data_IF_976606734405
#
_entry.id   IF_976606734405
#
_cell.length_a   1.000
_cell.length_b   1.000
_cell.length_c   1.000
_cell.angle_alpha   90.00
_cell.angle_beta   90.00
_cell.angle_gamma   90.00
#
_symmetry.space_group_name_H-M   'P 1'
#
loop_
_entity.id
_entity.type
_entity.pdbx_description
1 polymer ?
#
# COMPACT_ATOMS: atom_id res chain seq x y z
N UNK A 1 23.92 12.53 -6.27
CA UNK A 1 23.09 11.32 -5.80
C UNK A 1 22.05 11.15 -7.09
N UNK A 2 22.24 9.55 -7.90
CA UNK A 2 21.47 9.18 -8.32
C UNK A 2 19.78 9.01 -7.89
N UNK A 3 19.46 9.12 -8.99
CA UNK A 3 17.34 9.52 -8.68
C UNK A 3 16.85 7.83 -7.85
N UNK A 4 18.04 6.66 -8.00
CA UNK A 4 17.54 5.48 -7.12
C UNK A 4 18.13 5.36 -5.97
N UNK A 5 18.55 6.70 -5.48
CA UNK A 5 19.24 6.79 -3.97
C UNK A 5 18.12 7.59 -2.96
N UNK A 6 18.06 8.52 -3.84
CA UNK A 6 16.58 9.06 -3.20
C UNK A 6 15.15 8.54 -3.17
N UNK A 7 15.03 7.55 -4.15
CA UNK A 7 13.71 6.88 -3.87
C UNK A 7 13.64 5.83 -3.06
N UNK A 8 14.99 5.05 -2.73
CA UNK A 8 15.50 4.04 -1.68
C UNK A 8 15.33 4.80 -0.14
N UNK A 9 15.62 5.30 -0.16
CA UNK A 9 15.68 6.03 1.20
C UNK A 9 14.13 7.42 1.80
N UNK A 10 13.45 7.54 0.34
CA UNK A 10 11.84 8.03 1.00
C UNK A 10 11.10 6.60 1.23
N UNK A 11 11.35 5.37 0.28
CA UNK A 11 10.50 3.85 0.46
C UNK A 11 10.84 3.83 1.88
N UNK A 12 12.27 3.58 2.62
CA UNK A 12 12.55 3.12 3.86
C UNK A 12 12.33 4.18 5.10
N UNK A 13 12.29 5.42 4.60
CA UNK A 13 11.24 6.52 5.71
C UNK A 13 9.58 6.30 5.46
N UNK A 14 9.07 5.88 4.69
CA UNK A 14 7.78 5.78 4.36
C UNK A 14 7.52 3.96 5.37
N UNK A 15 8.58 3.53 4.92
CA UNK A 15 7.77 1.86 5.74
C UNK A 15 8.19 2.69 7.03
N UNK A 16 8.97 2.61 8.09
CA UNK A 16 9.44 3.61 9.14
C UNK A 16 8.08 4.21 9.69
N UNK A 17 7.72 5.09 8.95
CA UNK A 17 6.11 5.66 9.89
C UNK A 17 4.49 4.76 9.25
N UNK A 18 4.66 3.55 8.66
CA UNK A 18 3.69 3.45 8.64
C UNK A 18 3.37 1.93 9.57
N UNK A 19 4.44 1.62 10.36
CA UNK A 19 4.73 0.45 11.09
C UNK A 19 3.71 1.48 12.71
N UNK A 20 4.14 2.91 12.69
CA UNK A 20 3.34 3.78 13.79
C UNK A 20 1.88 3.63 13.46
N UNK A 21 1.69 3.41 12.30
CA UNK A 21 0.24 3.94 12.12
C UNK A 21 -1.41 2.96 12.97
N UNK A 22 -0.68 1.87 13.79
CA UNK A 22 -1.04 1.13 14.38
C UNK A 22 -1.42 -0.30 13.57
N UNK A 23 -2.22 -0.96 14.16
CA UNK A 23 -2.39 -2.66 13.66
C UNK A 23 -3.36 -2.00 12.30
N UNK A 24 -2.89 -2.72 10.81
CA UNK A 24 -3.24 -2.95 9.66
C UNK A 24 -4.62 -3.69 9.48
N UNK A 25 -5.60 -3.00 8.85
CA UNK A 25 -6.95 -3.67 8.20
C UNK A 25 -6.63 -3.87 7.16
N UNK A 26 -7.09 -5.39 6.67
CA UNK A 26 -6.64 -6.30 5.51
C UNK A 26 -8.24 -6.34 4.98
N UNK A 27 -8.27 -6.05 3.89
CA UNK A 27 -9.97 -5.80 3.26
C UNK A 27 -9.27 -7.06 1.43
N UNK A 28 -9.52 -7.87 1.38
CA UNK A 28 -9.37 -8.90 0.35
C UNK A 28 -10.15 -8.39 -0.48
N UNK A 29 -9.47 -7.79 -2.15
CA UNK A 29 -10.25 -7.15 -3.30
C UNK A 29 -11.15 -7.80 -4.02
N UNK A 30 -12.60 -8.59 -4.18
CA UNK A 30 -13.12 -9.04 -4.91
C UNK A 30 -13.06 -9.20 -6.14
N UNK A 31 -12.42 -10.08 -7.11
CA UNK A 31 -12.47 -10.00 -8.59
C UNK A 31 -14.05 -10.14 -8.78
N UNK A 32 -14.59 -9.10 -10.07
CA UNK A 32 -15.94 -9.09 -10.69
C UNK A 32 -16.88 -9.93 -10.57
N UNK A 33 -16.05 -10.69 -11.76
CA UNK A 33 -16.08 -11.67 -12.28
C UNK A 33 -15.14 -13.04 -12.26
N UNK A 34 -15.57 -13.98 -13.14
CA UNK A 34 -14.44 -15.27 -12.74
C UNK A 34 -13.59 -14.90 -14.06
N UNK A 35 -13.78 -14.33 -15.08
CA UNK A 35 -13.52 -14.08 -16.17
C UNK A 35 -12.80 -12.42 -16.38
N UNK A 36 -13.23 -11.49 -15.47
CA UNK A 36 -12.88 -10.65 -15.70
C UNK A 36 -11.22 -10.02 -15.31
N UNK A 37 -10.38 -9.38 -15.97
CA UNK A 37 -9.21 -9.42 -15.70
C UNK A 37 -8.56 -8.16 -14.72
N UNK A 38 -9.79 -7.32 -14.55
CA UNK A 38 -9.64 -5.83 -13.83
C UNK A 38 -10.20 -6.51 -12.28
N UNK A 39 -9.84 -5.31 -11.24
CA UNK A 39 -9.72 -5.72 -9.98
C UNK A 39 -10.10 -4.26 -9.60
N UNK A 40 -11.71 -4.19 -9.14
CA UNK A 40 -12.21 -2.93 -8.86
C UNK A 40 -12.43 -2.98 -7.32
N UNK A 41 -11.46 -1.80 -6.72
CA UNK A 41 -10.90 -1.46 -5.24
C UNK A 41 -12.14 -0.86 -4.36
N UNK A 42 -13.73 -1.93 -3.71
CA UNK A 42 -14.73 -1.05 -3.63
C UNK A 42 -14.33 -0.05 -2.52
N UNK A 43 -14.63 0.88 -2.62
CA UNK A 43 -14.56 2.28 -1.15
C UNK A 43 -15.58 2.39 -1.21
N UNK A 44 -15.99 2.43 0.31
CA UNK A 44 -17.12 2.34 0.81
C UNK A 44 -18.04 3.53 0.83
N UNK A 45 -18.80 4.14 0.40
CA UNK A 45 -19.41 4.90 0.68
C UNK A 45 -19.70 6.10 -0.24
N UNK A 46 -18.75 6.69 -1.20
CA UNK A 46 -19.36 7.20 -2.36
C UNK A 46 -18.90 7.12 -3.70
N UNK A 47 -19.33 7.12 -4.79
CA UNK A 47 -19.18 6.60 -5.96
C UNK A 47 -18.53 8.15 -6.67
N UNK A 48 -18.93 9.36 -5.95
CA UNK A 48 -18.23 11.11 -6.84
C UNK A 48 -16.72 11.04 -6.05
N UNK A 49 -16.50 10.92 -5.64
CA UNK A 49 -15.18 11.07 -4.89
C UNK A 49 -13.80 10.28 -4.31
N UNK A 50 -13.97 8.96 -4.41
CA UNK A 50 -12.72 8.52 -3.81
C UNK A 50 -12.13 7.74 -4.93
N UNK A 51 -11.42 8.59 -5.48
CA UNK A 51 -10.29 8.08 -6.23
C UNK A 51 -9.11 7.51 -5.25
N UNK A 52 -8.74 6.53 -5.90
CA UNK A 52 -7.12 5.67 -5.95
C UNK A 52 -5.78 6.54 -6.45
N UNK A 53 -4.70 6.70 -5.73
CA UNK A 53 -3.84 7.29 -6.27
C UNK A 53 -2.29 6.49 -5.88
N UNK A 54 -2.27 5.27 -6.58
CA UNK A 54 -1.07 4.48 -6.43
C UNK A 54 0.23 5.07 -6.39
N UNK A 55 0.78 5.03 -5.33
CA UNK A 55 2.28 5.62 -5.93
C UNK A 55 3.31 4.58 -5.89
N UNK A 56 3.20 4.43 -7.28
CA UNK A 56 4.54 3.26 -7.47
C UNK A 56 6.32 3.44 -7.52
N UNK A 57 6.27 4.17 -7.74
CA UNK A 57 7.77 4.55 -6.87
C UNK A 57 8.11 4.46 -5.60
N UNK A 58 6.83 4.05 -5.01
CA UNK A 58 8.01 3.77 -3.87
C UNK A 58 7.51 2.05 -3.50
N UNK A 59 6.70 1.30 -4.30
CA UNK A 59 6.32 0.41 -4.13
C UNK A 59 7.57 -0.88 -3.52
N UNK A 60 7.35 -1.89 -2.62
CA UNK A 60 8.46 -2.99 -2.35
C UNK A 60 8.14 -4.03 -3.06
N UNK A 61 9.17 -4.69 -3.26
CA UNK A 61 9.52 -6.23 -4.43
C UNK A 61 9.80 -7.17 -3.51
N UNK A 62 9.38 -8.05 -2.85
CA UNK A 62 10.07 -8.94 -1.88
C UNK A 62 10.27 -10.19 -2.52
N UNK A 63 11.15 -10.71 -3.00
CA UNK A 63 11.24 -12.35 -3.51
C UNK A 63 11.86 -13.20 -2.35
N UNK A 64 10.89 -14.43 -1.77
CA UNK A 64 11.07 -15.49 -0.66
C UNK A 64 12.78 -15.97 -1.04
N UNK A 65 13.48 -16.24 -1.96
CA UNK A 65 15.01 -16.55 -2.19
C UNK A 65 15.66 -15.55 -0.90
N UNK A 66 15.14 -14.65 -0.29
CA UNK A 66 16.24 -13.13 -0.12
C UNK A 66 15.74 -13.14 1.24
N UNK A 67 15.43 -14.50 2.41
CA UNK A 67 15.34 -14.91 3.39
C UNK A 67 13.82 -13.82 3.82
N UNK A 68 12.25 -14.43 4.36
CA UNK A 68 11.29 -14.01 4.57
C UNK A 68 11.27 -12.36 5.15
N UNK A 69 10.59 -11.66 4.45
CA UNK A 69 10.40 -10.09 5.14
C UNK A 69 8.32 -9.79 4.95
N UNK A 70 8.37 -9.54 5.91
CA UNK A 70 7.01 -8.55 5.45
C UNK A 70 6.16 -7.81 5.00
N UNK A 71 7.25 -6.74 4.64
CA UNK A 71 6.66 -5.59 3.76
C UNK A 71 6.07 -4.42 4.79
N UNK A 72 5.68 -3.43 4.54
CA UNK A 72 5.05 -2.35 4.47
C UNK A 72 4.12 -2.52 6.05
N UNK A 73 3.54 -3.64 5.76
CA UNK A 73 2.22 -4.02 6.67
C UNK A 73 2.28 -5.46 7.40
N UNK A 74 3.17 -5.58 7.44
CA UNK A 74 3.52 -7.02 8.44
C UNK A 74 2.66 -8.36 7.93
N UNK A 75 3.08 -8.55 6.22
CA UNK A 75 2.15 -9.54 5.33
C UNK A 75 2.37 -11.02 5.91
N UNK A 76 1.13 -11.62 6.01
CA UNK A 76 0.94 -12.75 6.65
C UNK A 76 1.50 -14.06 5.71
N UNK A 77 1.24 -13.71 4.42
CA UNK A 77 1.88 -14.34 3.37
C UNK A 77 3.20 -14.93 3.07
N UNK A 78 4.00 -15.98 3.18
CA UNK A 78 4.90 -16.27 3.22
C UNK A 78 5.59 -16.83 1.99
N UNK A 79 5.09 -16.07 1.09
CA UNK A 79 5.83 -16.04 -0.65
C UNK A 79 6.27 -14.53 -1.27
N UNK A 80 6.56 -14.57 -2.50
CA UNK A 80 6.41 -13.08 -3.03
C UNK A 80 5.63 -12.34 -2.57
N UNK A 81 5.86 -10.86 -2.69
CA UNK A 81 4.89 -10.06 -2.65
C UNK A 81 5.49 -9.29 -3.40
N UNK A 82 4.34 -8.18 -3.34
CA UNK A 82 4.31 -6.41 -4.09
C UNK A 82 3.61 -5.56 -2.94
N UNK A 83 4.23 -4.47 -2.57
CA UNK A 83 2.90 -3.42 -1.96
C UNK A 83 3.60 -1.97 -2.56
N UNK A 84 2.48 -1.81 -2.89
CA UNK A 84 2.00 -0.90 -3.29
C UNK A 84 1.81 0.42 -2.51
N UNK A 85 2.20 1.57 -1.79
CA UNK A 85 1.26 2.46 -1.45
C UNK A 85 0.93 3.32 -2.42
N UNK A 86 -0.38 3.91 -1.46
CA UNK A 86 -1.50 4.77 -1.94
C UNK A 86 -2.06 5.26 -0.91
N UNK A 87 -2.80 6.73 -1.40
CA UNK A 87 -3.79 7.37 -0.28
C UNK A 87 -5.29 7.51 -1.13
N UNK A 88 -5.95 7.49 -0.43
CA UNK A 88 -7.25 7.78 -1.06
C UNK A 88 -7.98 9.50 -0.98
N UNK A 89 -8.26 9.50 -2.19
CA UNK A 89 -8.27 10.93 -2.30
C UNK A 89 -8.69 11.96 -1.82
N UNK A 90 -10.42 11.82 -1.51
CA UNK A 90 -11.25 12.89 -0.43
C UNK A 90 -10.70 12.47 0.97
N UNK A 91 -10.74 11.49 1.63
CA UNK A 91 -10.50 11.08 2.74
C UNK A 91 -9.36 11.30 3.15
N UNK A 92 -8.02 11.46 2.23
CA UNK A 92 -7.05 11.40 2.55
C UNK A 92 -6.05 10.76 3.52
N UNK A 93 -7.37 9.43 3.03
CA UNK A 93 -6.48 7.75 4.39
C UNK A 93 -5.42 7.45 3.72
N UNK A 94 -4.35 6.91 3.63
CA UNK A 94 -3.19 6.10 3.65
C UNK A 94 -3.37 4.72 3.23
N UNK A 95 -3.17 4.27 2.31
CA UNK A 95 -3.54 2.67 2.13
C UNK A 95 -2.43 2.00 1.70
N UNK A 96 -2.50 0.43 1.74
CA UNK A 96 -1.23 -0.23 0.81
C UNK A 96 -1.95 -1.34 0.11
N UNK A 97 -1.77 -1.65 -1.42
CA UNK A 97 -2.42 -2.63 -2.22
C UNK A 97 -1.30 -3.49 -1.88
N UNK A 98 -1.49 -4.72 -1.63
CA UNK A 98 -0.76 -5.91 -1.12
C UNK A 98 -1.49 -6.53 -2.26
N UNK A 99 0.17 -7.18 -3.50
CA UNK A 99 0.12 -8.60 -4.11
C UNK A 99 0.90 -9.30 -3.31
N UNK A 100 -0.44 -10.56 -3.05
CA UNK A 100 0.84 -11.36 -2.33
C UNK A 100 0.69 -13.50 -3.32
N UNK A 101 1.78 -14.41 -3.14
CA UNK A 101 1.82 -15.24 -4.44
C UNK A 101 2.16 -16.47 -2.71
N UNK A 102 0.94 -17.04 -2.36
CA UNK A 102 1.79 -17.98 -1.69
C UNK A 102 1.12 -19.56 -1.75
N UNK A 103 1.76 -20.80 -2.32
CA UNK A 103 1.01 -21.70 -2.39
C UNK A 103 0.27 -22.06 -3.77
N UNK A 104 0.74 -21.02 -4.91
CA UNK A 104 -0.26 -21.34 -5.86
C UNK A 104 -1.42 -20.14 -5.85
N UNK A 105 -1.64 -19.70 -4.80
CA UNK A 105 -2.54 -18.54 -4.82
C UNK A 105 -2.31 -17.51 -5.03
N UNK A 106 -2.96 -16.79 -5.16
CA UNK A 106 -2.35 -15.32 -5.58
C UNK A 106 -3.78 -14.29 -4.22
N UNK A 107 -3.29 -13.66 -3.48
CA UNK A 107 -4.14 -12.77 -1.98
C UNK A 107 -3.82 -11.30 -3.39
N UNK A 108 -5.06 -10.59 -3.12
CA UNK A 108 -4.79 -9.20 -3.55
C UNK A 108 -5.94 -8.37 -2.44
N UNK A 109 -5.01 -7.81 -1.72
CA UNK A 109 -5.65 -7.28 -0.45
C UNK A 109 -5.37 -5.43 -0.93
N UNK A 110 -6.60 -4.79 -0.15
CA UNK A 110 -6.14 -3.41 0.48
C UNK A 110 -6.14 -3.20 2.02
N UNK A 111 -4.83 -2.64 2.29
CA UNK A 111 -4.53 -2.21 3.23
C UNK A 111 -4.55 -0.94 4.16
N UNK A 112 -5.50 -0.99 4.69
CA UNK A 112 -5.64 0.66 5.33
C UNK A 112 -5.39 0.25 7.15
N UNK A 113 -4.95 1.89 7.61
CA UNK A 113 -5.31 1.91 8.98
C UNK A 113 -5.78 2.96 9.87
N UNK A 114 -6.96 2.22 10.50
CA UNK A 114 -7.76 2.68 10.92
C UNK A 114 -7.66 3.12 12.38
N UNK A 115 -6.60 3.09 12.99
CA UNK A 115 -6.13 3.51 13.92
C UNK A 115 -5.37 4.47 14.34
N UNK A 116 -4.62 4.52 12.63
CA UNK A 116 -3.92 5.88 12.66
C UNK A 116 -4.68 7.36 13.03
N UNK A 117 -3.72 8.05 13.51
CA UNK A 117 -3.96 9.28 14.03
C UNK A 117 -3.58 10.12 12.87
N UNK A 118 -4.77 10.88 12.33
CA UNK A 118 -4.90 11.55 10.75
C UNK A 118 -4.32 12.94 10.62
N UNK A 119 -4.51 13.37 12.34
CA UNK A 119 -3.89 14.51 12.18
C UNK A 119 -2.22 14.76 13.09
N UNK A 120 -1.82 13.55 13.03
CA UNK A 120 -0.67 13.92 14.14
C UNK A 120 0.36 13.96 12.71
N UNK A 121 1.65 14.92 13.26
CA UNK A 121 2.51 14.90 12.10
C UNK A 121 3.67 13.99 11.38
N UNK A 122 3.52 12.99 11.80
CA UNK A 122 4.24 11.87 11.65
C UNK A 122 2.93 11.11 10.18
N UNK A 123 1.54 11.41 10.32
CA UNK A 123 0.73 10.88 9.15
C UNK A 123 0.75 11.92 8.17
N UNK A 124 0.49 12.99 8.28
CA UNK A 124 0.22 14.25 7.61
C UNK A 124 2.28 14.59 6.69
N UNK A 125 3.18 14.19 7.13
CA UNK A 125 4.32 13.67 6.58
C UNK A 125 4.27 12.54 5.73
N UNK A 126 4.53 11.50 6.38
CA UNK A 126 4.19 10.32 4.92
C UNK A 126 2.76 10.67 4.11
N UNK A 127 1.81 11.39 4.00
CA UNK A 127 1.26 11.89 3.11
C UNK A 127 1.49 12.50 2.46
N UNK A 128 2.18 13.42 2.65
CA UNK A 128 2.81 14.22 1.85
C UNK A 128 4.19 13.74 1.20
N UNK A 129 4.66 12.84 1.48
CA UNK A 129 5.20 12.06 0.98
C UNK A 129 5.22 11.42 -0.31
N UNK A 130 3.80 10.33 -0.04
CA UNK A 130 3.08 10.23 -1.37
C UNK A 130 2.87 10.77 -2.00
N UNK A 131 1.89 12.13 -1.86
CA UNK A 131 1.75 13.10 -2.84
C UNK A 131 2.90 13.45 -3.70
N UNK A 132 4.39 13.56 -3.21
CA UNK A 132 5.52 14.38 -3.77
C UNK A 132 5.80 13.22 -4.45
N UNK A 133 5.80 12.08 -4.19
CA UNK A 133 6.25 10.82 -5.30
C UNK A 133 4.54 10.03 -6.17
N UNK A 134 3.85 10.92 -6.37
CA UNK A 134 3.09 10.39 -7.03
C UNK A 134 2.99 10.90 -8.91
N UNK A 135 3.09 9.87 -9.38
CA UNK A 135 3.40 10.11 -10.74
C UNK A 135 2.14 10.30 -11.64
N UNK A 136 2.19 11.67 -12.16
CA UNK A 136 0.90 12.70 -12.63
C UNK A 136 0.58 12.01 -14.66
#
# INVERSE_FOLDING_TARGET
>A
METGDRTELIRTAFEAMVLEFGKPNREPIPYREPRDSTMMIPIAGNPENDEIHPVFALSHHFRSKDNYEKGYTDNPHRGDHISVPAYLGFTQEIAVFETSFHKGQAFVELVTFPAADRDSSLYQAALRMLDAEETR
#
